data_IF_376693851366
#
_entry.id   IF_376693851366
#
_cell.length_a   1.000
_cell.length_b   1.000
_cell.length_c   1.000
_cell.angle_alpha   90.00
_cell.angle_beta   90.00
_cell.angle_gamma   90.00
#
_symmetry.space_group_name_H-M   'P 1'
#
loop_
_entity.id
_entity.type
_entity.pdbx_description
1 polymer ?
#
# COMPACT_ATOMS: atom_id res chain seq x y z
N UNK A 1 -11.24 -5.27 -8.64
CA UNK A 1 -10.34 -5.11 -10.24
C UNK A 1 -10.22 -3.34 -10.37
N UNK A 2 -8.88 -2.58 -10.33
CA UNK A 2 -8.95 -1.26 -10.55
C UNK A 2 -9.11 -1.30 -12.31
N UNK A 3 -10.54 -0.78 -12.14
CA UNK A 3 -10.98 -0.46 -13.81
C UNK A 3 -10.43 0.87 -14.21
N UNK A 4 -10.27 1.07 -15.21
CA UNK A 4 -9.32 1.89 -15.98
C UNK A 4 -10.21 2.10 -17.17
N UNK A 5 -10.61 3.02 -17.13
CA UNK A 5 -11.06 3.91 -18.87
C UNK A 5 -10.30 4.39 -19.86
N UNK A 6 -9.64 3.82 -20.34
CA UNK A 6 -8.84 4.55 -21.27
C UNK A 6 -9.53 5.88 -22.05
N UNK A 7 -8.99 6.91 -22.07
CA UNK A 7 -9.31 8.23 -23.09
C UNK A 7 -8.44 8.11 -24.17
N UNK A 8 -9.07 8.13 -25.71
CA UNK A 8 -8.13 8.25 -26.65
C UNK A 8 -8.77 9.59 -27.83
N UNK A 9 -8.04 10.60 -27.40
CA UNK A 9 -8.12 11.73 -28.57
C UNK A 9 -7.88 11.70 -29.63
N UNK A 10 -8.74 11.85 -30.89
CA UNK A 10 -8.22 11.66 -31.96
C UNK A 10 -8.75 13.29 -33.01
N UNK A 11 -8.13 13.76 -34.08
CA UNK A 11 -8.72 14.89 -34.93
C UNK A 11 -9.83 14.46 -35.37
N UNK A 12 -10.36 13.06 -35.86
CA UNK A 12 -11.39 12.83 -36.34
C UNK A 12 -11.86 10.67 -35.89
N UNK A 13 -12.91 10.46 -35.50
CA UNK A 13 -12.58 9.34 -35.22
C UNK A 13 -13.25 8.44 -36.60
N UNK A 14 -12.46 6.98 -36.39
CA UNK A 14 -12.68 6.38 -37.60
C UNK A 14 -12.53 5.40 -37.10
N UNK A 15 -13.26 4.45 -38.22
CA UNK A 15 -12.48 2.85 -37.85
C UNK A 15 -10.96 2.01 -37.35
N UNK A 16 -10.21 2.96 -38.78
CA UNK A 16 -8.63 2.63 -37.92
C UNK A 16 -8.40 2.98 -36.70
N UNK A 17 -9.10 4.30 -36.40
CA UNK A 17 -8.94 4.93 -34.44
C UNK A 17 -9.35 3.99 -33.58
N UNK A 18 -10.99 3.31 -34.08
CA UNK A 18 -10.97 2.16 -33.44
C UNK A 18 -10.39 1.22 -32.95
N UNK A 19 -9.92 0.41 -34.21
CA UNK A 19 -9.08 -0.48 -34.11
C UNK A 19 -7.85 -0.64 -33.40
N UNK A 20 -7.38 0.95 -33.21
CA UNK A 20 -6.21 1.32 -32.45
C UNK A 20 -7.01 0.73 -30.68
N UNK A 21 -7.71 1.46 -30.98
CA UNK A 21 -8.35 1.60 -28.96
C UNK A 21 -8.49 -0.12 -28.94
N UNK A 22 -8.97 -0.87 -29.62
CA UNK A 22 -9.11 -2.09 -29.41
C UNK A 22 -8.04 -2.79 -29.18
N UNK A 23 -6.91 -2.58 -29.91
CA UNK A 23 -5.69 -3.20 -29.84
C UNK A 23 -4.91 -2.50 -28.68
N UNK A 24 -5.16 -1.50 -28.00
CA UNK A 24 -4.73 -0.97 -26.67
C UNK A 24 -5.83 -1.94 -25.54
N UNK A 25 -7.04 -2.16 -25.32
CA UNK A 25 -7.59 -2.60 -24.49
C UNK A 25 -7.24 -4.18 -24.56
N UNK A 26 -7.22 -4.87 -25.62
CA UNK A 26 -6.51 -6.32 -25.79
C UNK A 26 -4.91 -6.28 -24.95
N UNK A 27 -3.98 -5.41 -25.12
CA UNK A 27 -2.98 -5.33 -24.60
C UNK A 27 -2.84 -5.25 -23.05
N UNK A 28 -3.49 -3.69 -22.51
CA UNK A 28 -3.66 -3.42 -21.29
C UNK A 28 -4.42 -4.51 -20.50
N UNK A 29 -5.77 -5.03 -20.79
CA UNK A 29 -6.27 -5.82 -20.08
C UNK A 29 -6.51 -7.56 -21.15
N UNK A 30 -5.74 -7.83 -21.27
CA UNK A 30 -5.73 -9.48 -21.69
C UNK A 30 -6.98 -10.40 -21.03
N UNK A 31 -7.10 -10.40 -19.65
CA UNK A 31 -8.13 -11.35 -18.95
C UNK A 31 -9.40 -10.75 -18.36
N UNK A 32 -9.44 -9.20 -18.17
CA UNK A 32 -10.03 -8.66 -17.26
C UNK A 32 -11.25 -8.29 -18.74
N UNK A 33 -12.43 -6.85 -17.69
CA UNK A 33 -13.20 -6.28 -18.46
C UNK A 33 -12.43 -4.99 -18.36
N UNK A 34 -12.57 -4.09 -19.52
CA UNK A 34 -12.06 -2.49 -20.16
C UNK A 34 -12.89 -1.80 -20.72
N UNK A 35 -12.63 -0.56 -20.50
CA UNK A 35 -13.44 0.51 -20.97
C UNK A 35 -12.43 1.39 -21.73
N UNK A 36 -13.33 1.87 -22.65
CA UNK A 36 -12.68 3.23 -23.72
C UNK A 36 -13.87 4.24 -24.13
N UNK A 37 -13.02 5.53 -23.81
CA UNK A 37 -13.52 6.64 -24.95
C UNK A 37 -12.71 7.17 -25.98
N UNK A 38 -13.23 6.79 -27.02
CA UNK A 38 -12.77 7.28 -28.18
C UNK A 38 -13.32 8.34 -28.68
N UNK A 39 -12.72 9.55 -28.68
CA UNK A 39 -13.30 10.84 -29.26
C UNK A 39 -12.56 11.87 -29.94
N UNK A 40 -13.41 12.91 -30.51
CA UNK A 40 -12.73 14.10 -31.29
C UNK A 40 -13.53 15.20 -30.91
N UNK A 41 -13.80 16.14 -31.77
CA UNK A 41 -14.21 17.59 -31.49
C UNK A 41 -15.72 17.38 -31.91
N UNK A 42 -16.23 16.75 -32.32
CA UNK A 42 -17.90 16.52 -33.02
C UNK A 42 -18.45 15.27 -32.24
N UNK A 43 -17.57 14.02 -31.64
CA UNK A 43 -18.43 13.05 -31.06
C UNK A 43 -17.86 12.36 -30.46
N UNK A 44 -18.14 11.40 -29.72
CA UNK A 44 -17.48 10.14 -29.03
C UNK A 44 -17.92 8.49 -28.89
N UNK A 45 -17.02 7.64 -28.60
CA UNK A 45 -17.59 6.07 -29.20
C UNK A 45 -17.31 5.82 -27.89
N UNK A 46 -18.52 5.08 -27.15
CA UNK A 46 -18.51 4.49 -25.68
C UNK A 46 -17.91 2.83 -25.97
N UNK A 47 -16.78 2.82 -25.57
CA UNK A 47 -16.79 0.85 -25.82
C UNK A 47 -15.98 0.32 -24.17
N UNK A 48 -16.87 -1.17 -24.15
CA UNK A 48 -16.93 -1.88 -23.29
C UNK A 48 -16.35 -3.13 -24.24
N UNK A 49 -15.07 -3.95 -23.51
CA UNK A 49 -14.91 -5.08 -23.79
C UNK A 49 -14.82 -6.49 -22.71
N UNK A 50 -14.80 -7.38 -22.94
CA UNK A 50 -14.05 -8.63 -22.14
C UNK A 50 -12.96 -9.27 -22.61
N UNK A 51 -11.97 -9.27 -22.22
CA UNK A 51 -10.82 -10.46 -22.53
C UNK A 51 -10.72 -9.59 -23.78
N UNK A 52 -10.51 -9.95 -25.19
CA UNK A 52 -10.41 -9.85 -26.57
C UNK A 52 -11.65 -9.34 -27.11
N UNK A 53 -12.75 -9.66 -26.57
CA UNK A 53 -14.20 -9.45 -27.41
C UNK A 53 -14.20 -7.93 -26.95
N UNK A 54 -15.13 -7.19 -28.13
CA UNK A 54 -15.94 -6.11 -27.49
C UNK A 54 -17.44 -6.36 -27.34
N UNK A 55 -17.59 -5.93 -26.19
CA UNK A 55 -19.27 -6.25 -25.62
C UNK A 55 -20.02 -5.14 -26.67
N UNK A 56 -19.64 -4.10 -26.21
CA UNK A 56 -20.73 -3.14 -26.54
C UNK A 56 -19.83 -1.42 -27.27
N UNK A 57 -20.41 -0.68 -28.17
CA UNK A 57 -19.83 0.38 -28.56
C UNK A 57 -20.79 1.14 -28.49
N UNK A 58 -20.98 2.49 -27.91
CA UNK A 58 -22.03 3.62 -27.87
C UNK A 58 -21.59 4.75 -28.90
N UNK A 59 -22.38 4.93 -29.89
CA UNK A 59 -21.70 6.52 -30.58
C UNK A 59 -23.03 7.44 -30.37
N UNK A 60 -22.79 8.73 -30.31
CA UNK A 60 -22.88 9.96 -29.70
C UNK A 60 -22.27 11.07 -30.31
N UNK A 61 -23.10 12.46 -30.67
CA UNK A 61 -22.58 13.79 -31.10
C UNK A 61 -21.98 14.49 -29.30
N UNK A 62 -21.29 15.26 -29.66
CA UNK A 62 -21.55 15.77 -28.30
C UNK A 62 -22.64 16.89 -27.76
N UNK A 63 -23.59 17.33 -29.20
CA UNK A 63 -24.09 18.16 -29.34
C UNK A 63 -25.82 17.39 -28.83
N UNK A 64 -25.46 16.27 -29.23
CA UNK A 64 -26.79 15.25 -29.14
C UNK A 64 -27.42 15.43 -27.85
N UNK A 65 -28.82 16.02 -27.55
CA UNK A 65 -29.54 15.43 -26.31
C UNK A 65 -29.26 14.30 -25.63
N UNK A 66 -28.90 14.69 -24.35
CA UNK A 66 -28.69 13.33 -23.75
C UNK A 66 -27.26 12.57 -23.53
N UNK A 67 -26.88 13.48 -24.32
CA UNK A 67 -25.23 12.82 -24.66
C UNK A 67 -24.00 13.02 -23.69
N UNK A 68 -24.30 13.77 -22.78
CA UNK A 68 -23.68 14.57 -21.77
C UNK A 68 -24.06 13.02 -20.89
N UNK A 69 -25.47 13.17 -20.29
CA UNK A 69 -25.79 12.42 -19.13
C UNK A 69 -24.99 10.46 -19.82
N UNK A 70 -25.24 10.61 -20.79
CA UNK A 70 -25.06 8.88 -21.35
C UNK A 70 -23.20 8.81 -21.39
N UNK A 71 -22.37 9.70 -21.18
CA UNK A 71 -20.96 9.80 -21.17
C UNK A 71 -20.20 9.73 -19.60
N UNK A 72 -21.50 10.53 -18.56
CA UNK A 72 -21.47 10.62 -17.24
C UNK A 72 -21.79 9.22 -16.98
N UNK A 73 -22.70 8.80 -17.18
CA UNK A 73 -23.06 7.30 -16.78
C UNK A 73 -21.88 6.14 -17.27
N UNK A 74 -21.74 6.16 -18.35
CA UNK A 74 -20.40 5.44 -18.90
C UNK A 74 -19.26 5.73 -17.85
N UNK A 75 -18.78 6.78 -17.37
CA UNK A 75 -17.49 6.76 -16.66
C UNK A 75 -17.71 6.38 -15.40
N UNK A 76 -18.72 6.93 -14.71
CA UNK A 76 -19.01 6.62 -13.19
C UNK A 76 -19.45 5.18 -13.11
N UNK A 77 -19.88 4.12 -14.09
CA UNK A 77 -20.60 3.06 -13.95
C UNK A 77 -19.29 2.03 -14.36
N UNK A 78 -18.04 2.79 -15.04
CA UNK A 78 -16.50 2.02 -15.05
C UNK A 78 -15.56 2.46 -14.39
N UNK A 79 -15.90 3.66 -13.62
CA UNK A 79 -15.08 4.22 -12.32
C UNK A 79 -14.65 3.48 -11.46
N UNK A 80 -13.36 3.10 -11.05
CA UNK A 80 -12.55 2.30 -10.15
C UNK A 80 -13.65 2.25 -8.67
N UNK A 81 -14.06 1.06 -8.42
CA UNK A 81 -14.73 1.33 -6.51
C UNK A 81 -13.81 2.60 -5.89
N UNK A 82 -12.46 2.29 -5.92
CA UNK A 82 -11.65 2.55 -5.06
C UNK A 82 -11.51 4.26 -5.36
N UNK A 83 -11.58 4.90 -6.65
CA UNK A 83 -11.90 6.33 -6.64
C UNK A 83 -13.13 6.85 -5.91
N UNK A 84 -14.32 6.01 -5.96
CA UNK A 84 -15.34 6.47 -5.85
C UNK A 84 -14.98 6.73 -3.78
N UNK A 85 -14.22 5.79 -3.27
CA UNK A 85 -13.94 5.84 -2.00
C UNK A 85 -13.31 6.53 -1.55
N UNK A 86 -12.02 6.53 -2.61
CA UNK A 86 -11.36 7.91 -2.23
C UNK A 86 -11.74 8.82 -2.25
N UNK A 87 -12.43 9.10 -2.77
CA UNK A 87 -13.27 10.65 -2.63
C UNK A 87 -14.35 10.80 -1.39
N UNK A 88 -14.97 10.32 -1.29
CA UNK A 88 -15.65 9.64 0.18
C UNK A 88 -14.59 9.98 0.80
N UNK A 89 -13.96 9.26 1.21
CA UNK A 89 -13.06 9.64 2.67
C UNK A 89 -12.13 10.87 2.69
N UNK A 90 -11.55 11.59 1.50
CA UNK A 90 -11.37 12.83 0.89
C UNK A 90 -12.11 14.12 1.87
N UNK A 91 -13.49 13.88 1.51
CA UNK A 91 -14.42 14.55 1.62
C UNK A 91 -14.88 14.40 3.02
N UNK A 92 -15.15 13.32 3.73
CA UNK A 92 -15.14 12.92 5.33
C UNK A 92 -13.84 13.68 6.09
N UNK A 93 -12.81 13.61 5.55
CA UNK A 93 -11.74 13.55 6.50
C UNK A 93 -11.18 15.38 6.47
N UNK A 94 -11.65 15.75 5.49
CA UNK A 94 -10.93 17.57 4.94
C UNK A 94 -10.08 17.40 4.13
N UNK A 95 -9.16 16.07 3.50
CA UNK A 95 -7.92 16.54 2.86
C UNK A 95 -8.43 16.33 1.33
N UNK A 96 -7.11 16.51 0.65
CA UNK A 96 -7.09 16.26 -1.06
C UNK A 96 -5.85 15.68 -1.14
N UNK A 97 -5.89 14.44 -2.30
CA UNK A 97 -4.98 13.76 -2.87
C UNK A 97 -4.11 14.98 -3.50
N UNK A 98 -2.64 14.67 -2.87
CA UNK A 98 -1.96 15.35 -3.42
C UNK A 98 -1.30 15.26 -4.69
N UNK A 99 -1.19 16.17 -5.67
CA UNK A 99 -0.85 16.27 -7.14
C UNK A 99 0.76 15.53 -7.10
N UNK A 100 1.11 14.73 -8.42
CA UNK A 100 2.22 13.83 -8.23
C UNK A 100 2.69 13.00 -7.34
N UNK A 101 2.65 11.78 -7.36
CA UNK A 101 3.34 10.67 -6.53
C UNK A 101 2.00 10.37 -5.18
N UNK A 102 1.07 10.89 -5.68
CA UNK A 102 -0.08 10.84 -4.61
C UNK A 102 0.19 8.90 -4.14
N UNK A 103 0.30 8.33 -5.31
CA UNK A 103 0.11 7.04 -4.71
C UNK A 103 1.16 6.31 -3.92
N UNK A 104 1.26 6.06 -2.55
CA UNK A 104 2.05 5.76 -1.69
C UNK A 104 2.47 3.89 -1.51
N UNK A 105 1.40 3.15 -2.12
CA UNK A 105 1.40 1.92 -2.04
C UNK A 105 0.07 1.63 -2.29
N UNK A 106 -0.13 -0.19 -1.98
CA UNK A 106 -1.31 -0.81 -1.99
C UNK A 106 -1.05 -1.96 -0.81
N UNK A 107 -1.37 -2.65 0.07
CA UNK A 107 -1.47 -3.76 0.93
C UNK A 107 -2.05 -4.68 0.21
N UNK A 108 -2.27 -5.68 0.99
CA UNK A 108 -3.27 -6.69 0.97
C UNK A 108 -4.61 -6.24 0.96
N UNK A 109 -5.07 -5.27 1.89
CA UNK A 109 -6.56 -4.89 2.76
C UNK A 109 -6.40 -3.74 1.84
N UNK A 110 -5.97 -3.15 1.22
CA UNK A 110 -5.79 -1.20 1.57
C UNK A 110 -5.08 -1.01 -0.21
N UNK A 111 -5.27 0.62 -0.37
CA UNK A 111 -4.67 1.49 -1.01
C UNK A 111 -4.02 2.37 0.17
N UNK A 112 -2.50 2.96 0.44
CA UNK A 112 -2.10 4.38 1.08
C UNK A 112 -1.98 5.49 -0.14
N UNK A 113 -2.52 6.42 0.03
CA UNK A 113 -2.12 7.70 -0.45
C UNK A 113 -1.29 9.01 0.15
N UNK A 114 -0.98 9.98 -0.29
CA UNK A 114 -0.44 11.28 0.10
C UNK A 114 -1.03 12.01 0.43
N UNK A 115 -2.14 12.64 1.12
CA UNK A 115 -2.99 13.98 1.16
C UNK A 115 -2.66 15.01 1.88
N UNK A 116 -3.48 15.92 1.13
CA UNK A 116 -3.05 17.55 1.95
C UNK A 116 -4.28 17.91 2.97
N UNK A 117 -4.18 18.08 4.12
CA UNK A 117 -5.27 18.70 4.78
C UNK A 117 -5.35 19.79 4.53
N UNK A 118 -6.95 20.48 4.29
CA UNK A 118 -7.33 21.89 4.06
C UNK A 118 -7.22 22.13 4.61
N UNK A 119 -7.46 22.37 6.19
CA UNK A 119 -7.40 23.50 7.17
C UNK A 119 -6.08 23.70 7.17
N UNK A 120 -4.87 23.16 7.28
CA UNK A 120 -3.42 23.07 7.78
C UNK A 120 -2.31 23.36 6.87
N UNK A 121 -2.55 22.43 5.67
CA UNK A 121 -1.94 22.40 4.54
C UNK A 121 -0.78 21.00 4.80
N UNK A 122 -1.25 20.57 5.92
CA UNK A 122 -0.27 19.16 6.91
C UNK A 122 -0.16 17.87 5.59
N UNK A 123 0.81 17.55 5.10
CA UNK A 123 0.80 16.45 4.83
C UNK A 123 0.64 15.13 5.45
N UNK A 124 -0.10 14.29 4.95
CA UNK A 124 -0.45 13.03 6.18
C UNK A 124 -0.80 11.54 4.81
N UNK A 125 -0.18 10.72 5.57
CA UNK A 125 -0.55 9.61 4.33
C UNK A 125 -2.41 8.68 4.80
N UNK A 126 -2.84 8.93 3.80
CA UNK A 126 -4.64 8.23 3.89
C UNK A 126 -4.82 6.69 3.43
N UNK A 127 -4.76 5.84 4.64
CA UNK A 127 -4.90 4.50 4.19
C UNK A 127 -6.53 4.16 4.16
N UNK A 128 -6.81 3.66 3.13
CA UNK A 128 -8.06 3.35 2.47
C UNK A 128 -7.95 1.62 2.52
N UNK A 129 -9.66 1.43 2.78
CA UNK A 129 -9.93 0.14 3.03
C UNK A 129 -11.16 -0.73 2.07
N UNK A 130 -11.49 -1.52 1.87
CA UNK A 130 -12.63 -1.81 1.54
C UNK A 130 -13.69 -2.37 2.48
N UNK A 131 -14.83 -2.64 2.11
CA UNK A 131 -16.12 -2.94 3.33
C UNK A 131 -15.57 -4.60 4.16
N UNK A 132 -15.21 -5.18 3.72
CA UNK A 132 -14.44 -6.71 4.00
C UNK A 132 -13.35 -6.05 4.76
N UNK A 133 -12.61 -5.26 4.81
CA UNK A 133 -11.17 -5.95 5.34
C UNK A 133 -11.44 -3.98 6.58
N UNK A 134 -12.44 -3.65 7.03
CA UNK A 134 -12.54 -2.14 8.14
C UNK A 134 -12.37 -3.08 8.88
N UNK A 135 -12.54 -4.14 10.04
CA UNK A 135 -11.46 -4.79 11.00
C UNK A 135 -10.43 -4.81 11.09
N UNK A 136 -9.88 -5.27 10.15
CA UNK A 136 -8.13 -5.26 9.92
C UNK A 136 -7.93 -3.32 10.18
N UNK A 137 -8.35 -2.50 9.22
CA UNK A 137 -8.28 -1.28 9.54
C UNK A 137 -8.10 -0.36 10.75
N UNK A 138 -9.51 -1.18 11.54
CA UNK A 138 -9.61 -1.18 13.13
C UNK A 138 -8.61 -1.56 14.24
N UNK A 139 -8.56 -2.57 13.71
CA UNK A 139 -7.26 -3.14 15.03
C UNK A 139 -5.95 -2.54 14.70
N UNK A 140 -5.79 -2.27 13.42
CA UNK A 140 -4.20 -1.23 12.85
C UNK A 140 -4.02 -0.35 14.00
N UNK A 141 -5.61 0.53 13.79
CA UNK A 141 -5.64 1.90 14.76
C UNK A 141 -5.44 1.57 16.24
N UNK A 142 -5.69 0.84 16.47
CA UNK A 142 -6.11 -0.11 17.92
C UNK A 142 -4.01 -0.16 18.16
N UNK A 143 -3.29 -0.64 17.22
CA UNK A 143 -1.92 -1.15 17.11
C UNK A 143 -1.18 0.32 17.74
N UNK A 144 -1.75 1.37 16.48
CA UNK A 144 -0.62 2.48 16.25
C UNK A 144 -1.27 3.46 17.83
N UNK A 145 -2.24 3.66 18.09
CA UNK A 145 -2.58 3.97 19.78
C UNK A 145 -1.56 3.89 20.90
N UNK A 146 -1.57 1.88 20.77
CA UNK A 146 -0.89 1.47 22.39
C UNK A 146 0.82 1.92 21.76
N UNK A 147 0.99 2.10 20.35
CA UNK A 147 2.49 2.59 20.49
C UNK A 147 2.89 3.69 20.01
N UNK A 148 1.87 4.42 20.23
CA UNK A 148 2.06 6.43 19.81
C UNK A 148 3.64 6.56 20.87
N UNK A 149 3.07 6.31 21.69
CA UNK A 149 4.80 7.07 22.92
C UNK A 149 5.41 6.32 22.98
N UNK A 150 5.50 5.55 21.70
CA UNK A 150 6.89 4.85 21.54
C UNK A 150 7.72 5.67 20.52
N UNK A 151 7.43 6.83 20.12
CA UNK A 151 7.88 7.38 18.98
C UNK A 151 8.91 6.21 17.55
N UNK A 152 8.82 5.07 17.70
CA UNK A 152 9.35 4.02 17.25
C UNK A 152 8.26 3.66 15.62
N UNK A 153 6.88 4.53 16.09
CA UNK A 153 6.02 3.89 14.76
C UNK A 153 5.67 5.55 14.12
N UNK A 154 5.02 5.20 12.89
CA UNK A 154 3.90 6.14 12.56
C UNK A 154 2.71 6.44 13.45
N UNK A 155 2.40 7.97 13.66
CA UNK A 155 1.34 8.30 14.74
C UNK A 155 -0.13 8.24 13.91
N UNK A 156 -1.38 8.10 14.52
CA UNK A 156 -2.33 8.61 13.78
C UNK A 156 -2.51 10.25 13.98
N UNK A 157 -3.16 10.57 13.00
CA UNK A 157 -3.45 11.69 12.92
C UNK A 157 -5.00 12.02 13.33
N UNK A 158 -5.46 11.43 12.31
CA UNK A 158 -7.47 10.82 13.04
C UNK A 158 -7.32 9.20 12.33
N UNK A 159 -8.10 8.42 13.68
CA UNK A 159 -8.70 7.69 13.56
C UNK A 159 -9.64 7.05 12.68
N UNK A 160 -10.63 5.95 12.78
CA UNK A 160 -10.83 5.49 11.67
C UNK A 160 -12.12 5.81 11.32
N UNK A 161 -12.70 5.92 10.45
CA UNK A 161 -13.45 6.56 9.73
C UNK A 161 -14.48 5.79 9.26
N UNK A 162 -15.67 5.38 9.13
CA UNK A 162 -16.06 4.04 8.05
C UNK A 162 -16.85 5.26 7.38
N UNK A 163 -17.68 4.71 6.27
CA UNK A 163 -18.22 5.22 5.18
C UNK A 163 -18.85 4.04 4.30
N UNK A 164 -19.92 4.32 3.69
CA UNK A 164 -20.30 3.47 2.31
C UNK A 164 -19.27 2.97 1.71
N UNK A 165 -19.28 1.85 1.91
CA UNK A 165 -18.09 0.56 0.83
C UNK A 165 -16.63 0.98 1.22
N UNK A 166 -15.94 1.20 2.66
CA UNK A 166 -14.93 1.22 2.94
C UNK A 166 -14.57 2.10 4.31
N UNK A 167 -13.85 1.58 4.69
CA UNK A 167 -13.17 2.99 5.78
C UNK A 167 -11.84 3.38 5.56
N UNK A 168 -11.39 4.50 6.35
CA UNK A 168 -10.29 5.05 5.88
C UNK A 168 -9.57 6.02 7.37
N UNK A 169 -8.25 5.82 7.11
CA UNK A 169 -7.87 6.65 8.50
C UNK A 169 -6.40 7.59 8.09
N UNK A 170 -6.26 8.27 8.86
CA UNK A 170 -4.77 9.17 8.54
C UNK A 170 -3.70 8.91 9.65
N UNK A 171 -2.59 8.48 8.93
CA UNK A 171 -1.49 8.68 9.69
C UNK A 171 -0.10 9.68 9.28
N UNK A 172 0.65 9.55 10.23
CA UNK A 172 1.84 10.53 10.03
C UNK A 172 3.01 10.03 11.26
N UNK A 173 4.19 10.56 10.22
CA UNK A 173 4.53 11.40 9.16
C UNK A 173 4.56 10.45 8.06
N UNK A 174 4.72 11.39 6.67
CA UNK A 174 5.06 10.55 5.05
C UNK A 174 6.29 10.09 4.77
N UNK A 175 7.36 8.92 4.90
CA UNK A 175 7.84 8.64 4.54
C UNK A 175 8.58 8.08 3.05
N UNK A 176 9.65 7.35 2.88
CA UNK A 176 10.01 7.20 1.98
C UNK A 176 9.73 5.73 2.17
N UNK A 177 9.99 4.58 1.74
CA UNK A 177 9.89 3.27 1.85
C UNK A 177 11.78 2.91 2.19
N UNK A 178 11.91 2.33 2.95
CA UNK A 178 13.15 2.02 3.32
C UNK A 178 13.93 0.77 2.05
N UNK A 179 14.90 1.82 1.66
CA UNK A 179 15.42 0.14 0.91
C UNK A 179 15.87 -0.30 1.30
N UNK A 180 16.40 -1.24 0.49
CA UNK A 180 16.86 -2.83 1.12
C UNK A 180 18.28 -2.95 1.27
N UNK A 181 18.20 -3.65 2.94
CA UNK A 181 19.92 -3.37 3.47
C UNK A 181 20.73 -4.16 3.04
N UNK A 182 21.94 -3.60 2.21
CA UNK A 182 22.99 -4.21 1.89
C UNK A 182 24.49 -3.88 2.70
N UNK A 183 24.52 -3.68 3.87
CA UNK A 183 25.55 -3.56 4.87
C UNK A 183 24.87 -4.24 6.01
N UNK A 184 25.69 -4.63 7.02
CA UNK A 184 25.48 -5.01 8.63
C UNK A 184 25.19 -4.25 8.81
N UNK A 185 25.22 -2.88 9.47
CA UNK A 185 24.81 -1.61 9.93
C UNK A 185 23.41 -1.22 9.87
N UNK A 186 22.99 -1.57 8.60
CA UNK A 186 21.59 -1.16 8.18
C UNK A 186 20.51 -2.31 8.62
N UNK A 187 21.13 -4.04 9.15
CA UNK A 187 20.38 -4.98 9.36
C UNK A 187 20.58 -5.12 10.79
N UNK A 188 21.42 -4.74 11.42
CA UNK A 188 21.59 -4.29 13.14
C UNK A 188 20.47 -3.08 13.46
N UNK A 189 20.32 -1.97 12.33
CA UNK A 189 19.56 -1.01 12.74
C UNK A 189 18.28 -1.44 12.91
N UNK A 190 17.70 -2.08 11.76
CA UNK A 190 16.23 -2.99 11.65
C UNK A 190 15.72 -4.10 13.07
N UNK A 191 16.97 -4.52 13.16
CA UNK A 191 16.72 -5.40 14.69
C UNK A 191 16.93 -4.39 15.65
N UNK A 192 17.61 -3.40 15.86
CA UNK A 192 17.17 -2.62 16.56
C UNK A 192 15.69 -1.85 16.84
N UNK A 193 15.39 -1.28 15.77
CA UNK A 193 14.20 -1.20 15.84
C UNK A 193 12.79 -1.94 16.22
N UNK A 194 12.92 -3.47 15.55
CA UNK A 194 12.78 -4.29 16.54
C UNK A 194 12.71 -4.52 17.91
N UNK A 195 13.54 -4.48 18.14
CA UNK A 195 13.90 -4.77 19.44
C UNK A 195 13.67 -3.96 20.85
N UNK A 196 13.91 -2.40 20.00
CA UNK A 196 13.10 -1.12 21.21
C UNK A 196 11.46 -1.59 20.82
N UNK A 197 11.03 -2.03 20.02
CA UNK A 197 9.18 -1.88 20.13
C UNK A 197 9.26 -3.42 21.35
N UNK A 198 9.85 -4.08 20.96
CA UNK A 198 9.91 -5.21 22.01
C UNK A 198 9.83 -4.76 23.28
N UNK A 199 10.66 -3.92 23.76
CA UNK A 199 11.56 -3.20 24.74
C UNK A 199 10.14 -2.54 25.54
N UNK A 200 9.29 -2.58 24.65
CA UNK A 200 8.09 -1.44 24.80
C UNK A 200 6.56 -2.26 25.11
N UNK A 201 6.91 -3.57 25.11
CA UNK A 201 5.80 -4.37 24.93
C UNK A 201 4.56 -4.39 23.73
N UNK A 202 5.18 -4.18 23.15
CA UNK A 202 4.54 -3.91 21.60
C UNK A 202 4.85 -4.60 20.46
N UNK A 203 4.27 -5.93 20.05
CA UNK A 203 4.74 -6.94 18.55
C UNK A 203 4.17 -5.92 17.57
N UNK A 204 4.77 -6.56 16.72
CA UNK A 204 4.76 -5.62 15.31
C UNK A 204 3.80 -6.42 14.19
N UNK A 205 3.75 -8.02 14.37
CA UNK A 205 2.86 -9.15 13.96
C UNK A 205 3.03 -9.28 12.31
N UNK A 206 3.71 -8.13 11.62
CA UNK A 206 4.22 -8.34 10.24
C UNK A 206 5.25 -7.28 10.13
N UNK A 207 6.28 -7.30 11.11
CA UNK A 207 7.82 -6.43 10.84
C UNK A 207 8.78 -6.78 9.13
N UNK A 208 8.15 -6.43 8.34
CA UNK A 208 8.92 -6.69 6.85
C UNK A 208 9.73 -5.40 6.37
N UNK A 209 10.78 -5.32 5.64
CA UNK A 209 11.52 -4.28 5.75
C UNK A 209 10.57 -3.17 4.86
N UNK A 210 9.99 -3.60 4.02
CA UNK A 210 8.73 -2.63 3.14
C UNK A 210 7.89 -2.35 4.41
N UNK A 211 7.64 -2.50 5.90
CA UNK A 211 6.52 -1.69 6.74
C UNK A 211 7.55 -0.86 7.10
N UNK A 212 8.72 -0.25 7.04
CA UNK A 212 10.01 0.33 7.55
C UNK A 212 9.57 1.73 6.57
N UNK A 213 9.54 2.90 7.17
CA UNK A 213 9.68 4.11 6.59
C UNK A 213 11.02 5.16 6.86
N UNK A 214 11.46 6.01 6.36
CA UNK A 214 12.40 6.58 6.27
C UNK A 214 11.88 8.07 6.51
N UNK A 215 12.17 8.79 7.52
CA UNK A 215 12.03 9.73 7.60
C UNK A 215 13.08 11.22 8.10
N UNK A 216 13.03 12.51 7.30
CA UNK A 216 14.07 13.47 7.55
C UNK A 216 13.81 13.82 9.06
N UNK A 217 14.38 13.88 9.98
CA UNK A 217 14.29 14.61 11.57
C UNK A 217 15.37 14.94 12.11
N UNK A 218 15.73 16.59 11.98
CA UNK A 218 16.52 17.31 11.88
C UNK A 218 18.40 17.44 10.95
N UNK A 219 18.23 16.58 10.16
CA UNK A 219 18.97 16.30 8.85
C UNK A 219 19.10 14.62 8.99
N UNK A 220 18.59 14.22 10.14
CA UNK A 220 18.98 12.49 10.30
C UNK A 220 17.96 11.83 9.79
N UNK A 221 18.17 10.76 9.38
CA UNK A 221 17.50 9.69 8.94
C UNK A 221 16.56 8.81 10.46
N UNK A 222 15.36 9.48 9.93
CA UNK A 222 14.26 8.23 11.55
C UNK A 222 13.94 7.01 10.87
N UNK A 223 14.01 6.27 11.55
CA UNK A 223 13.14 4.63 10.96
C UNK A 223 11.24 4.42 11.85
N UNK A 224 10.94 4.10 11.20
CA UNK A 224 9.54 4.16 11.83
C UNK A 224 8.97 2.99 11.34
N UNK A 225 8.50 2.35 11.65
CA UNK A 225 7.24 1.02 11.86
C UNK A 225 6.07 1.33 10.95
N UNK A 226 5.55 0.99 10.25
CA UNK A 226 3.99 1.16 9.43
C UNK A 226 3.26 -0.60 9.86
N UNK A 227 1.93 -0.49 9.23
CA UNK A 227 1.58 -1.57 8.97
C UNK A 227 1.25 -2.68 10.26
N UNK A 228 1.51 -2.11 11.15
CA UNK A 228 0.82 -2.85 12.75
C UNK A 228 0.05 -3.54 13.05
N UNK A 229 0.03 -4.98 13.33
CA UNK A 229 -1.18 -5.84 13.70
C UNK A 229 -1.35 -5.79 14.85
N UNK A 230 -2.72 -5.69 15.66
CA UNK A 230 -3.37 -5.53 16.78
C UNK A 230 -2.55 -6.86 17.67
N UNK A 231 -2.45 -6.97 18.79
CA UNK A 231 -1.65 -8.36 19.63
C UNK A 231 -2.17 -8.08 21.04
N UNK A 232 -3.03 -8.83 21.16
CA UNK A 232 -4.39 -8.58 22.50
C UNK A 232 -3.25 -9.30 23.93
N UNK A 233 -2.10 -10.12 23.63
CA UNK A 233 -1.15 -10.37 24.62
C UNK A 233 0.23 -10.56 23.91
N UNK A 234 0.77 -10.09 24.77
CA UNK A 234 2.50 -10.30 24.03
C UNK A 234 3.17 -11.31 24.70
N UNK A 235 3.95 -12.56 23.93
CA UNK A 235 4.40 -13.45 25.02
C UNK A 235 5.38 -14.05 24.00
N UNK A 236 6.99 -14.41 24.23
CA UNK A 236 7.64 -14.97 23.62
C UNK A 236 7.56 -15.07 22.64
N UNK A 237 6.87 -15.61 22.03
CA UNK A 237 6.85 -16.61 20.95
C UNK A 237 5.77 -15.64 19.96
N UNK A 238 5.74 -14.44 20.34
CA UNK A 238 4.87 -13.51 19.06
C UNK A 238 6.65 -12.48 19.14
N UNK A 239 7.34 -12.55 20.07
CA UNK A 239 8.47 -12.08 20.01
C UNK A 239 9.45 -12.70 18.91
N UNK A 240 9.59 -14.03 18.79
CA UNK A 240 9.96 -15.28 17.94
C UNK A 240 9.78 -15.11 16.73
N UNK A 241 8.34 -14.68 16.61
CA UNK A 241 7.25 -14.58 15.18
C UNK A 241 7.80 -13.74 14.38
N UNK A 242 8.07 -12.62 14.88
CA UNK A 242 8.44 -11.36 14.44
C UNK A 242 10.01 -11.07 14.05
N UNK A 243 10.67 -11.81 14.87
CA UNK A 243 12.50 -12.02 14.45
C UNK A 243 12.56 -12.72 13.35
N UNK A 244 11.50 -13.70 12.86
CA UNK A 244 11.43 -14.90 11.88
C UNK A 244 11.13 -14.49 10.67
N UNK A 245 10.07 -13.54 10.01
CA UNK A 245 9.39 -12.59 9.63
C UNK A 245 10.44 -11.28 9.03
N UNK A 246 10.97 -10.69 9.90
CA UNK A 246 12.11 -9.66 9.69
C UNK A 246 13.23 -10.76 8.35
N UNK A 247 13.80 -11.72 9.44
CA UNK A 247 14.59 -12.23 8.65
C UNK A 247 14.14 -12.95 7.24
N UNK A 248 13.00 -13.47 7.28
CA UNK A 248 12.81 -13.88 5.77
C UNK A 248 12.89 -12.83 4.65
N UNK A 249 11.73 -11.30 5.52
CA UNK A 249 12.03 -10.51 4.49
C UNK A 249 13.33 -9.90 4.19
N UNK A 250 14.52 -9.74 5.16
CA UNK A 250 15.50 -9.61 4.86
C UNK A 250 16.29 -10.34 4.12
N UNK A 251 16.12 -11.63 4.07
CA UNK A 251 16.72 -12.82 3.09
C UNK A 251 16.42 -13.07 1.86
N UNK A 252 15.04 -12.36 1.47
CA UNK A 252 13.76 -12.33 0.39
C UNK A 252 13.41 -13.82 0.20
N UNK A 253 12.95 -14.68 1.73
CA UNK A 253 12.24 -15.55 1.60
C UNK A 253 10.73 -15.42 1.58
N UNK A 254 10.01 -16.61 1.11
CA UNK A 254 8.87 -16.68 1.56
C UNK A 254 8.14 -17.11 2.61
N UNK A 255 7.05 -16.45 3.32
CA UNK A 255 7.01 -16.78 4.84
C UNK A 255 6.93 -17.89 4.93
N UNK A 256 6.46 -19.29 4.34
CA UNK A 256 6.34 -20.38 4.34
C UNK A 256 8.11 -20.86 4.45
N UNK A 257 8.76 -20.43 3.88
CA UNK A 257 10.24 -21.23 4.16
C UNK A 257 10.92 -21.18 5.63
N UNK A 258 11.62 -22.05 5.73
CA UNK A 258 12.44 -22.96 6.92
C UNK A 258 13.47 -22.34 7.07
N UNK A 259 13.95 -21.68 8.19
CA UNK A 259 14.84 -21.33 8.52
C UNK A 259 16.28 -21.70 9.36
N UNK A 260 16.88 -22.96 8.20
CA UNK A 260 18.10 -23.81 8.56
C UNK A 260 18.84 -22.75 10.06
N UNK A 261 19.04 -23.76 10.76
CA UNK A 261 20.39 -23.35 11.73
C UNK A 261 21.56 -22.73 11.08
N UNK A 262 22.20 -21.96 11.20
CA UNK A 262 21.71 -21.82 13.12
C UNK A 262 20.74 -20.61 13.38
N UNK A 263 20.16 -19.97 12.34
CA UNK A 263 18.89 -18.76 12.71
C UNK A 263 18.06 -19.16 13.42
N UNK A 264 17.19 -20.47 13.02
CA UNK A 264 16.27 -20.84 14.05
C UNK A 264 16.63 -21.00 15.70
N UNK A 265 17.80 -21.06 16.03
CA UNK A 265 18.25 -21.44 17.38
C UNK A 265 18.41 -20.04 18.11
N UNK A 266 18.99 -19.23 16.96
CA UNK A 266 19.46 -17.49 17.26
C UNK A 266 17.84 -16.42 17.59
N UNK A 267 16.87 -17.12 16.55
CA UNK A 267 15.82 -16.49 16.92
C UNK A 267 14.70 -16.76 18.14
N UNK A 268 14.90 -17.77 18.23
CA UNK A 268 14.12 -18.39 19.94
C UNK A 268 14.74 -17.96 21.11
N UNK A 269 16.19 -17.83 20.94
CA UNK A 269 17.13 -17.08 21.89
C UNK A 269 16.99 -15.82 21.69
N UNK A 270 16.48 -14.93 20.48
CA UNK A 270 15.93 -13.36 20.97
C UNK A 270 14.18 -13.18 21.55
N UNK A 271 13.76 -14.14 20.84
CA UNK A 271 12.34 -14.22 21.48
C UNK A 271 12.43 -14.20 22.86
N UNK A 272 13.12 -15.23 23.53
CA UNK A 272 13.28 -15.54 24.95
C UNK A 272 13.72 -14.13 25.91
N UNK A 273 14.54 -13.35 24.80
CA UNK A 273 15.39 -12.52 25.62
C UNK A 273 15.55 -11.72 24.53
N UNK A 274 15.00 -10.63 24.63
CA UNK A 274 15.32 -9.26 23.25
C UNK A 274 16.50 -8.57 23.87
N UNK A 275 17.80 -8.63 24.15
CA UNK A 275 18.88 -7.78 24.58
C UNK A 275 19.50 -7.48 23.11
N UNK A 276 20.25 -6.22 23.45
CA UNK A 276 21.18 -5.65 21.99
C UNK A 276 21.86 -6.93 21.78
N UNK A 277 22.80 -7.47 22.36
CA UNK A 277 23.56 -8.43 21.93
C UNK A 277 22.95 -9.80 21.49
N UNK A 278 21.76 -10.40 21.94
CA UNK A 278 20.91 -11.16 21.04
C UNK A 278 20.43 -10.69 19.47
N UNK A 279 19.94 -9.59 19.63
CA UNK A 279 19.57 -9.09 18.11
C UNK A 279 20.73 -8.06 17.40
N UNK A 280 22.00 -8.26 17.76
CA UNK A 280 23.03 -8.08 16.72
C UNK A 280 23.53 -9.69 16.44
N UNK A 281 23.66 -10.54 17.60
CA UNK A 281 23.96 -11.89 17.03
C UNK A 281 23.24 -12.17 15.63
N UNK A 282 22.38 -12.28 15.75
CA UNK A 282 20.56 -12.29 15.23
C UNK A 282 21.29 -11.77 13.98
N UNK A 283 21.22 -10.15 13.61
CA UNK A 283 21.58 -9.54 12.62
C UNK A 283 22.71 -10.31 11.73
N UNK A 284 23.47 -10.25 12.26
CA UNK A 284 25.59 -11.16 11.95
C UNK A 284 25.20 -12.01 11.33
N UNK A 285 24.58 -13.21 11.67
CA UNK A 285 23.65 -14.25 11.27
C UNK A 285 23.01 -14.58 9.89
N UNK A 286 22.35 -13.09 10.21
CA UNK A 286 21.11 -12.98 8.65
C UNK A 286 22.11 -12.20 7.72
N UNK A 287 22.73 -11.26 8.26
CA UNK A 287 23.96 -10.45 7.00
C UNK A 287 24.96 -11.95 6.33
N UNK A 288 25.46 -12.76 7.06
CA UNK A 288 26.29 -13.54 6.22
C UNK A 288 25.46 -14.73 5.04
N UNK A 289 24.05 -14.53 6.23
CA UNK A 289 23.15 -15.96 4.98
C UNK A 289 22.79 -14.75 3.67
N UNK A 290 22.61 -13.43 4.06
CA UNK A 290 22.89 -12.83 2.44
C UNK A 290 23.60 -13.14 1.39
N UNK A 291 24.69 -13.07 1.78
CA UNK A 291 26.44 -13.34 1.21
C UNK A 291 25.59 -14.70 0.26
N UNK A 292 25.60 -15.49 0.93
CA UNK A 292 25.48 -17.03 0.41
C UNK A 292 24.07 -17.15 -0.22
N UNK A 293 23.12 -16.47 -0.72
CA UNK A 293 21.82 -16.17 -0.73
C UNK A 293 22.02 -15.14 -2.41
N UNK A 294 22.86 -14.49 -2.51
CA UNK A 294 23.49 -14.01 -3.80
C UNK A 294 24.25 -14.85 -4.57
N UNK A 295 24.73 -15.82 -4.54
CA UNK A 295 25.40 -16.78 -5.17
C UNK A 295 24.70 -18.04 -6.02
N UNK A 296 23.13 -17.88 -5.39
CA UNK A 296 22.93 -19.06 -6.55
C UNK A 296 22.16 -17.92 -7.78
#
# INVERSE_FOLDING_TARGET
MDCVVLFESKLSVTDAAFGQVVRYLRRLFPTGSASAVLFDLSSFWLITSLKTVILRVEKANWVDGGSKALFESFVSDHTSPWVRRLTTACSALGVDVVEGGAFLGRGAHGRVFKVERKADKKVLALKLVDSRSTTALFREELALTNAELTGLTARLEHGFVDFPGGAALLVTPVGAPLPRPTTLQEVFNLFDLLRQLHEKNIIHGDPRVPNVIVVKDNDKDKLLWIDLVEAVLVTPGFRTTDAAILTRSILRLLHTSLLGEPLESLINEYGQAPTSENAHRLATAVFQSTKFSARR
#
